data_IF_090641744439
#
_entry.id   IF_090641744439
#
_cell.length_a   1.000
_cell.length_b   1.000
_cell.length_c   1.000
_cell.angle_alpha   90.00
_cell.angle_beta   90.00
_cell.angle_gamma   90.00
#
_symmetry.space_group_name_H-M   'P 1'
#
loop_
_entity.id
_entity.type
_entity.pdbx_description
1 polymer ?
#
# COMPACT_ATOMS: atom_id res chain seq x y z
N UNK A 1 -24.35 4.12 80.85
CA UNK A 1 -24.61 4.83 79.82
C UNK A 1 -25.84 5.95 80.44
N UNK A 2 -24.99 6.99 80.35
CA UNK A 2 -25.67 8.06 80.82
C UNK A 2 -26.01 8.86 80.05
N UNK A 3 -27.29 9.21 80.46
CA UNK A 3 -28.24 9.99 78.86
C UNK A 3 -29.17 9.50 78.31
N UNK A 4 -29.02 7.74 78.24
CA UNK A 4 -30.00 7.44 77.47
C UNK A 4 -31.89 7.18 78.39
N UNK A 5 -32.53 7.73 78.14
CA UNK A 5 -34.04 7.39 78.80
C UNK A 5 -33.98 6.05 78.96
N UNK A 6 -34.63 5.73 80.40
CA UNK A 6 -34.71 4.19 80.76
C UNK A 6 -35.32 3.19 79.40
N UNK A 7 -36.79 3.81 79.09
CA UNK A 7 -37.32 3.14 77.98
C UNK A 7 -36.39 2.76 76.77
N UNK A 8 -35.66 3.92 76.10
CA UNK A 8 -35.17 3.41 75.34
C UNK A 8 -34.14 2.69 75.39
N UNK A 9 -33.42 2.75 76.68
CA UNK A 9 -32.15 1.63 77.00
C UNK A 9 -32.84 0.23 77.07
N UNK A 10 -34.27 0.26 77.55
CA UNK A 10 -34.85 -0.64 77.41
C UNK A 10 -35.38 -1.42 76.16
N UNK A 11 -35.47 -1.00 75.15
CA UNK A 11 -35.79 -1.27 73.78
C UNK A 11 -34.43 -1.51 73.04
N UNK A 12 -33.53 -0.62 73.56
CA UNK A 12 -31.85 -1.20 72.93
C UNK A 12 -31.94 -2.50 73.35
N UNK A 13 -32.10 -2.77 74.74
CA UNK A 13 -31.65 -4.09 75.19
C UNK A 13 -32.61 -5.58 74.50
N UNK A 14 -34.02 -5.07 74.63
CA UNK A 14 -35.07 -6.01 73.25
C UNK A 14 -34.07 -6.04 72.27
N UNK A 15 -33.88 -4.92 71.38
CA UNK A 15 -33.14 -5.19 70.01
C UNK A 15 -32.47 -5.89 70.00
N UNK A 16 -31.67 -5.81 70.85
CA UNK A 16 -29.73 -6.55 70.79
C UNK A 16 -29.95 -7.71 71.16
N UNK A 17 -30.97 -7.97 71.89
CA UNK A 17 -31.04 -9.31 72.53
C UNK A 17 -31.98 -10.61 71.66
N UNK A 18 -32.75 -9.74 70.36
CA UNK A 18 -33.47 -10.68 69.31
C UNK A 18 -32.56 -10.25 68.06
N UNK A 19 -32.04 -9.25 67.79
CA UNK A 19 -31.49 -9.46 66.27
C UNK A 19 -30.42 -10.66 66.68
N UNK A 20 -29.35 -10.33 67.64
CA UNK A 20 -28.19 -11.00 68.30
C UNK A 20 -28.39 -12.20 68.67
N UNK A 21 -29.46 -12.95 68.99
CA UNK A 21 -30.18 -13.71 69.38
C UNK A 21 -29.42 -14.45 70.59
N UNK A 22 -29.53 -13.33 71.74
CA UNK A 22 -28.36 -13.73 72.79
C UNK A 22 -28.63 -14.89 73.45
N UNK A 23 -27.97 -15.69 74.02
CA UNK A 23 -28.24 -16.52 74.79
C UNK A 23 -26.88 -16.24 76.18
N UNK A 24 -27.13 -16.99 77.28
CA UNK A 24 -25.99 -16.95 78.75
C UNK A 24 -26.41 -18.27 78.57
N UNK A 25 -24.47 -18.48 79.45
CA UNK A 25 -24.40 -19.28 80.73
C UNK A 25 -23.68 -19.00 81.87
N UNK A 26 -24.39 -19.65 82.87
CA UNK A 26 -23.80 -19.08 84.15
C UNK A 26 -23.10 -20.60 84.40
N UNK A 27 -21.70 -20.32 85.29
CA UNK A 27 -20.64 -21.46 85.10
C UNK A 27 -19.97 -21.28 86.38
N UNK A 28 -20.27 -22.07 87.52
CA UNK A 28 -19.62 -22.05 88.66
C UNK A 28 -17.66 -21.79 88.65
N UNK A 29 -17.37 -20.65 89.38
CA UNK A 29 -15.98 -20.68 89.15
C UNK A 29 -14.97 -21.47 89.75
N UNK A 30 -15.84 -22.51 90.42
CA UNK A 30 -15.04 -22.91 91.43
C UNK A 30 -14.71 -24.55 91.16
N UNK A 31 -16.16 -25.04 90.43
CA UNK A 31 -16.50 -26.27 90.14
C UNK A 31 -16.44 -26.69 88.60
N UNK A 32 -16.56 -25.06 87.50
CA UNK A 32 -17.01 -25.37 86.00
C UNK A 32 -18.29 -26.17 85.55
N UNK A 33 -18.99 -26.23 86.87
CA UNK A 33 -20.33 -26.59 86.62
C UNK A 33 -21.28 -25.98 85.91
N UNK A 34 -22.60 -25.78 85.18
CA UNK A 34 -23.26 -24.73 84.85
C UNK A 34 -24.40 -24.84 85.96
N UNK A 35 -24.70 -23.81 86.47
CA UNK A 35 -25.47 -23.13 87.50
C UNK A 35 -26.82 -22.43 86.94
N UNK A 36 -26.56 -21.59 85.25
CA UNK A 36 -27.81 -21.40 85.21
C UNK A 36 -27.74 -20.99 83.51
N UNK A 37 -28.59 -21.16 83.04
CA UNK A 37 -28.35 -21.05 81.28
C UNK A 37 -29.84 -19.87 80.78
N UNK A 38 -29.78 -19.24 79.81
CA UNK A 38 -30.81 -19.01 79.57
C UNK A 38 -30.73 -18.22 77.62
N UNK A 39 -31.70 -17.65 77.49
CA UNK A 39 -32.11 -16.77 75.66
C UNK A 39 -32.05 -17.81 74.72
N UNK A 40 -31.46 -17.27 73.52
CA UNK A 40 -32.00 -18.13 72.33
C UNK A 40 -30.74 -19.21 72.35
N UNK A 41 -30.95 -20.46 72.90
CA UNK A 41 -29.90 -21.51 73.08
C UNK A 41 -29.93 -22.40 72.41
N UNK A 42 -31.03 -22.62 71.57
CA UNK A 42 -31.14 -23.49 70.61
C UNK A 42 -30.28 -23.19 69.45
N UNK A 43 -29.92 -21.85 68.99
CA UNK A 43 -29.28 -20.70 68.05
C UNK A 43 -28.13 -21.56 68.25
N UNK A 44 -27.51 -21.94 69.06
CA UNK A 44 -25.82 -22.21 69.59
C UNK A 44 -25.99 -23.35 69.73
N UNK A 45 -27.18 -24.59 69.83
CA UNK A 45 -26.45 -26.06 69.56
C UNK A 45 -27.08 -26.14 71.18
N UNK A 46 -27.43 -25.48 71.71
CA UNK A 46 -27.85 -25.68 73.78
C UNK A 46 -28.31 -25.96 73.88
N UNK A 47 -29.74 -26.45 73.00
CA UNK A 47 -31.32 -26.41 73.62
C UNK A 47 -31.55 -27.42 74.91
N UNK A 48 -30.41 -28.31 75.21
CA UNK A 48 -30.32 -29.31 76.07
C UNK A 48 -29.68 -29.56 77.08
N UNK A 49 -28.94 -28.40 77.34
CA UNK A 49 -28.11 -28.12 78.41
C UNK A 49 -28.90 -28.64 79.72
N UNK A 50 -27.62 -29.03 80.83
CA UNK A 50 -27.89 -29.62 82.20
C UNK A 50 -27.50 -29.10 82.79
N UNK A 51 -28.14 -28.14 84.16
CA UNK A 51 -28.02 -27.63 85.35
C UNK A 51 -27.25 -29.13 86.07
N UNK A 52 -26.11 -28.06 86.99
CA UNK A 52 -25.22 -29.07 87.77
C UNK A 52 -23.93 -29.70 86.90
N UNK A 53 -24.21 -30.07 85.90
CA UNK A 53 -23.21 -30.78 85.14
C UNK A 53 -21.79 -29.79 84.12
N UNK A 54 -20.42 -30.41 83.81
CA UNK A 54 -19.66 -29.75 83.56
C UNK A 54 -19.74 -28.58 82.32
N UNK A 55 -19.70 -27.82 82.81
CA UNK A 55 -19.83 -26.53 81.40
C UNK A 55 -19.16 -27.20 80.31
N UNK A 56 -17.84 -27.49 80.08
CA UNK A 56 -17.19 -27.95 79.05
C UNK A 56 -17.57 -29.04 78.26
N UNK A 57 -18.19 -30.20 79.14
CA UNK A 57 -18.99 -31.26 78.47
C UNK A 57 -19.85 -31.32 77.65
N UNK A 58 -21.27 -29.91 78.12
CA UNK A 58 -22.26 -29.30 77.78
C UNK A 58 -21.87 -28.14 76.19
N UNK A 59 -20.72 -27.70 76.15
CA UNK A 59 -20.22 -26.38 75.54
C UNK A 59 -18.98 -27.09 75.32
N UNK A 60 -18.92 -27.86 74.47
CA UNK A 60 -17.63 -28.06 73.89
C UNK A 60 -16.62 -26.92 73.49
N UNK A 61 -17.30 -25.95 73.18
CA UNK A 61 -16.11 -24.60 72.91
C UNK A 61 -16.08 -23.68 73.94
N UNK A 62 -16.27 -24.06 75.22
CA UNK A 62 -15.54 -23.84 76.50
C UNK A 62 -14.15 -24.80 76.87
N UNK A 63 -14.27 -25.03 76.22
CA UNK A 63 -12.85 -26.34 76.64
C UNK A 63 -11.67 -25.58 76.15
N UNK A 64 -10.96 -24.78 77.33
CA UNK A 64 -10.06 -24.60 77.52
C UNK A 64 -9.89 -23.01 77.59
N UNK A 65 -10.93 -22.59 77.74
CA UNK A 65 -11.43 -21.47 78.32
C UNK A 65 -11.54 -20.82 79.48
N UNK A 66 -12.60 -21.93 80.03
CA UNK A 66 -12.58 -22.17 81.57
C UNK A 66 -11.25 -22.87 82.33
N UNK A 67 -10.79 -22.79 83.45
CA UNK A 67 -11.06 -21.44 84.24
C UNK A 67 -10.57 -20.08 83.56
N UNK A 68 -11.49 -18.86 84.10
CA UNK A 68 -11.08 -17.60 83.37
C UNK A 68 -9.84 -17.16 84.16
N UNK A 69 -8.80 -16.97 83.09
CA UNK A 69 -7.54 -16.20 83.73
C UNK A 69 -7.80 -14.79 84.02
N UNK A 70 -8.48 -14.04 83.10
CA UNK A 70 -8.81 -12.80 83.28
C UNK A 70 -9.68 -12.28 82.73
N UNK A 71 -10.33 -11.24 83.32
CA UNK A 71 -12.19 -10.80 83.54
C UNK A 71 -12.18 -9.54 83.59
N UNK A 72 -13.29 -8.67 82.60
CA UNK A 72 -13.61 -9.62 81.39
C UNK A 72 -12.72 -10.06 80.30
N UNK A 73 -13.04 -10.90 79.60
CA UNK A 73 -12.21 -11.62 78.53
C UNK A 73 -12.90 -12.12 77.31
N UNK A 74 -12.88 -11.63 76.08
CA UNK A 74 -13.98 -11.60 74.31
C UNK A 74 -12.99 -12.70 73.95
N UNK A 75 -13.87 -13.33 73.40
CA UNK A 75 -13.64 -14.32 72.46
C UNK A 75 -14.55 -14.06 70.91
N UNK A 76 -13.99 -13.36 69.55
CA UNK A 76 -14.80 -13.44 68.45
C UNK A 76 -14.97 -14.23 67.59
N UNK A 77 -16.22 -14.39 66.67
CA UNK A 77 -16.35 -15.30 65.77
C UNK A 77 -15.79 -17.12 65.78
N UNK A 78 -15.99 -17.41 67.35
CA UNK A 78 -15.93 -18.86 67.26
C UNK A 78 -17.17 -19.42 66.64
N UNK A 79 -16.65 -20.79 65.52
CA UNK A 79 -17.67 -21.59 65.27
C UNK A 79 -17.99 -22.47 65.79
N UNK A 80 -18.99 -23.01 65.79
CA UNK A 80 -20.31 -23.75 66.70
C UNK A 80 -20.22 -25.18 65.89
N UNK A 81 -20.83 -26.05 66.89
CA UNK A 81 -20.98 -27.55 65.74
C UNK A 81 -22.04 -27.58 65.57
N UNK A 82 -22.90 -26.43 65.44
CA UNK A 82 -24.26 -25.89 64.86
C UNK A 82 -24.07 -25.44 63.99
N UNK A 83 -22.92 -25.24 63.15
CA UNK A 83 -22.47 -24.39 61.76
C UNK A 83 -22.80 -22.81 61.95
N UNK A 84 -22.95 -22.27 62.90
CA UNK A 84 -23.04 -21.09 63.54
C UNK A 84 -21.98 -20.49 64.07
N UNK A 85 -21.84 -18.72 63.93
CA UNK A 85 -20.81 -18.34 64.83
C UNK A 85 -21.27 -17.50 65.45
N UNK A 86 -20.47 -17.42 66.88
CA UNK A 86 -21.03 -16.89 68.21
C UNK A 86 -19.26 -15.72 68.93
N UNK A 87 -19.66 -14.60 69.08
CA UNK A 87 -18.89 -13.87 69.56
C UNK A 87 -19.27 -13.91 71.18
N UNK A 88 -18.18 -14.68 72.13
CA UNK A 88 -18.15 -15.03 73.57
C UNK A 88 -17.52 -13.71 74.03
N UNK A 89 -18.38 -13.54 74.89
CA UNK A 89 -18.28 -12.58 76.23
C UNK A 89 -18.05 -12.99 77.67
N UNK A 90 -16.73 -13.42 78.46
CA UNK A 90 -16.85 -13.89 79.79
C UNK A 90 -16.99 -13.14 80.56
N UNK A 91 -17.88 -12.71 81.47
CA UNK A 91 -17.50 -12.05 82.78
C UNK A 91 -17.88 -12.86 84.11
N UNK A 92 -16.50 -12.18 85.03
CA UNK A 92 -17.01 -12.70 86.31
C UNK A 92 -17.39 -11.81 87.22
N UNK A 93 -18.10 -12.88 88.18
CA UNK A 93 -19.00 -11.55 89.45
C UNK A 93 -19.39 -12.93 90.30
N UNK A 94 -19.10 -12.22 91.56
CA UNK A 94 -19.61 -13.22 92.84
C UNK A 94 -19.35 -14.43 92.88
N UNK A 95 -17.80 -15.45 91.91
CA UNK A 95 -17.91 -16.19 92.50
C UNK A 95 -18.42 -17.20 90.75
N UNK A 96 -18.99 -16.69 89.85
CA UNK A 96 -19.58 -17.32 88.97
C UNK A 96 -19.23 -16.25 87.65
N UNK A 97 -18.69 -17.75 87.07
CA UNK A 97 -18.56 -16.67 85.08
C UNK A 97 -19.68 -16.88 84.44
N UNK A 98 -19.96 -15.77 83.56
CA UNK A 98 -21.02 -15.56 82.79
C UNK A 98 -19.96 -15.50 81.23
N UNK A 99 -21.17 -16.56 80.68
CA UNK A 99 -20.59 -16.51 79.03
C UNK A 99 -21.89 -16.22 78.10
N UNK A 100 -21.99 -14.80 77.90
CA UNK A 100 -22.49 -14.21 76.83
C UNK A 100 -22.54 -14.66 75.93
N UNK A 101 -23.28 -15.13 74.93
CA UNK A 101 -22.83 -15.57 73.45
C UNK A 101 -24.17 -14.70 72.39
N UNK A 102 -23.27 -14.33 71.12
CA UNK A 102 -23.78 -13.02 70.51
C UNK A 102 -24.03 -13.71 69.12
N UNK A 103 -25.00 -14.22 67.93
CA UNK A 103 -24.61 -15.02 66.57
C UNK A 103 -24.16 -13.73 65.83
N UNK A 104 -23.00 -14.04 65.11
CA UNK A 104 -22.57 -12.70 64.25
C UNK A 104 -22.66 -14.11 62.75
N UNK A 105 -23.43 -15.02 62.59
CA UNK A 105 -23.38 -16.31 61.51
C UNK A 105 -23.19 -14.88 59.90
N UNK A 106 -24.01 -13.96 59.78
CA UNK A 106 -24.14 -13.26 58.91
C UNK A 106 -23.49 -12.31 58.80
N UNK A 107 -22.63 -11.63 59.78
CA UNK A 107 -21.37 -10.64 59.48
C UNK A 107 -20.24 -10.97 59.12
N UNK A 108 -19.83 -12.75 59.83
CA UNK A 108 -18.56 -13.71 59.35
C UNK A 108 -18.98 -13.82 57.57
N UNK A 109 -20.17 -14.14 56.91
CA UNK A 109 -19.95 -14.65 56.08
C UNK A 109 -20.45 -13.30 55.20
N UNK A 110 -20.83 -12.80 55.24
CA UNK A 110 -20.77 -11.25 54.51
C UNK A 110 -19.41 -11.04 54.30
N UNK A 111 -18.60 -11.13 55.12
CA UNK A 111 -17.10 -10.70 55.73
C UNK A 111 -16.14 -11.77 54.06
N UNK A 112 -16.60 -13.22 54.19
CA UNK A 112 -16.22 -14.42 53.66
C UNK A 112 -16.62 -13.77 52.32
N UNK A 113 -18.02 -13.28 51.98
CA UNK A 113 -17.94 -12.95 50.43
C UNK A 113 -17.48 -12.13 49.79
N UNK A 114 -17.18 -11.01 50.74
CA UNK A 114 -16.91 -9.89 50.44
C UNK A 114 -15.43 -10.09 50.00
N UNK A 115 -14.61 -10.81 50.84
CA UNK A 115 -12.78 -10.82 50.59
C UNK A 115 -12.95 -12.26 49.29
N UNK A 116 -13.85 -12.80 49.31
CA UNK A 116 -13.81 -13.46 47.92
C UNK A 116 -13.99 -12.79 46.89
N UNK A 117 -15.22 -12.02 46.91
CA UNK A 117 -15.39 -10.91 45.68
C UNK A 117 -14.31 -10.31 45.43
N UNK A 118 -13.35 -9.62 46.52
CA UNK A 118 -12.11 -8.76 46.16
C UNK A 118 -11.27 -9.92 45.67
N UNK A 119 -11.00 -10.95 46.28
CA UNK A 119 -9.61 -11.74 45.44
C UNK A 119 -10.11 -12.27 43.63
N UNK A 120 -11.45 -12.61 43.71
CA UNK A 120 -11.90 -12.62 42.25
C UNK A 120 -11.99 -11.70 41.56
N UNK A 121 -12.10 -10.26 42.31
CA UNK A 121 -11.51 -8.85 41.25
C UNK A 121 -10.22 -8.55 40.76
N UNK A 122 -9.66 -8.87 41.87
CA UNK A 122 -7.88 -8.74 41.98
C UNK A 122 -7.83 -9.99 40.42
N UNK A 123 -8.24 -11.02 40.43
CA UNK A 123 -7.67 -11.84 39.66
C UNK A 123 -8.19 -11.58 37.93
N UNK A 124 -9.31 -10.88 38.33
CA UNK A 124 -9.99 -10.57 36.69
C UNK A 124 -9.35 -9.45 36.07
N UNK A 125 -8.75 -8.43 36.87
CA UNK A 125 -7.97 -7.13 36.88
C UNK A 125 -6.13 -8.03 36.27
N UNK A 126 -6.12 -8.97 37.16
CA UNK A 126 -4.30 -9.66 36.22
C UNK A 126 -4.55 -9.71 35.01
N UNK A 127 -5.81 -10.87 34.92
CA UNK A 127 -5.83 -11.16 33.23
C UNK A 127 -6.63 -10.44 32.07
N UNK A 128 -6.93 -9.24 32.71
CA UNK A 128 -7.53 -8.19 31.94
C UNK A 128 -5.92 -7.48 31.29
N UNK A 129 -4.98 -7.28 32.37
CA UNK A 129 -3.87 -6.36 32.34
C UNK A 129 -2.63 -7.37 31.62
N UNK A 130 -2.81 -8.85 31.51
CA UNK A 130 -2.07 -9.95 30.94
C UNK A 130 -2.68 -9.43 28.76
N UNK A 131 -3.77 -9.92 29.12
CA UNK A 131 -4.38 -9.84 27.39
C UNK A 131 -4.36 -8.11 27.08
N UNK A 132 -4.59 -7.20 28.19
CA UNK A 132 -3.93 -6.16 26.94
C UNK A 132 -2.95 -5.75 26.43
N UNK A 133 -1.74 -6.50 27.47
CA UNK A 133 -0.35 -6.45 27.23
C UNK A 133 0.32 -7.53 25.65
N UNK A 134 -0.92 -8.91 25.91
CA UNK A 134 -0.68 -9.51 24.51
C UNK A 134 -1.16 -8.69 23.03
N UNK A 135 -2.33 -8.19 23.46
CA UNK A 135 -3.26 -7.24 22.38
C UNK A 135 -1.83 -6.21 21.88
N UNK A 136 -1.43 -5.44 22.51
CA UNK A 136 -0.52 -4.20 22.30
C UNK A 136 0.39 -5.07 21.63
N UNK A 137 1.25 -5.96 21.89
CA UNK A 137 2.40 -7.03 21.23
C UNK A 137 2.17 -7.03 19.99
N UNK A 138 0.60 -7.90 19.93
CA UNK A 138 -0.29 -8.60 18.48
C UNK A 138 -0.41 -7.31 17.33
N UNK A 139 -0.65 -6.29 18.06
CA UNK A 139 -0.70 -4.89 17.69
C UNK A 139 0.50 -4.39 17.25
N UNK A 140 1.97 -4.83 17.45
CA UNK A 140 2.91 -4.06 16.66
C UNK A 140 3.38 -4.83 16.28
N UNK A 141 3.16 -6.78 16.26
CA UNK A 141 3.86 -7.10 15.24
C UNK A 141 2.77 -7.03 13.54
N UNK A 142 1.77 -7.17 13.69
CA UNK A 142 1.16 -6.89 12.70
C UNK A 142 1.15 -5.76 12.03
N UNK A 143 1.50 -4.46 13.01
CA UNK A 143 2.11 -3.37 12.28
C UNK A 143 3.41 -3.50 11.75
N UNK A 144 4.40 -4.02 12.29
CA UNK A 144 5.23 -4.26 11.59
C UNK A 144 5.38 -4.86 10.41
N UNK A 145 4.29 -5.98 10.58
CA UNK A 145 4.06 -6.97 8.92
C UNK A 145 3.57 -6.44 7.89
N UNK A 146 2.30 -4.98 8.02
CA UNK A 146 1.96 -4.44 7.19
C UNK A 146 3.07 -3.71 6.69
N UNK A 147 3.99 -2.78 7.37
CA UNK A 147 4.70 -1.90 6.84
C UNK A 147 6.26 -2.84 5.84
N UNK A 148 6.27 -4.25 6.29
CA UNK A 148 7.07 -4.58 5.66
C UNK A 148 6.37 -5.69 4.16
N UNK A 149 5.11 -5.29 4.15
CA UNK A 149 4.56 -6.13 3.19
C UNK A 149 4.36 -4.87 1.95
N UNK A 150 4.04 -3.65 2.83
CA UNK A 150 4.09 -2.19 2.15
C UNK A 150 5.24 -1.81 1.08
N UNK A 151 6.32 -2.01 2.10
CA UNK A 151 7.43 -1.71 1.37
C UNK A 151 7.94 -2.80 0.27
N UNK A 152 7.56 -4.01 0.21
CA UNK A 152 8.10 -4.70 -0.47
C UNK A 152 7.27 -4.63 -1.63
N UNK A 153 5.49 -4.61 -1.77
CA UNK A 153 4.73 -4.41 -2.35
C UNK A 153 5.06 -2.86 -3.10
N UNK A 154 5.92 -1.81 -2.74
CA UNK A 154 6.31 -0.65 -3.25
C UNK A 154 7.59 -1.36 -4.60
N UNK A 155 8.59 -1.80 -3.68
CA UNK A 155 9.67 -2.45 -4.56
C UNK A 155 9.42 -3.42 -6.00
N UNK A 156 8.62 -4.10 -5.39
CA UNK A 156 7.54 -4.69 -6.63
C UNK A 156 6.96 -3.85 -7.72
N UNK A 157 6.04 -3.25 -7.65
CA UNK A 157 5.55 -1.81 -8.12
C UNK A 157 6.95 -1.03 -9.33
N UNK A 158 7.80 -1.06 -9.11
CA UNK A 158 9.13 -0.90 -10.00
C UNK A 158 9.13 -1.60 -11.16
N UNK A 159 8.70 -3.02 -10.74
CA UNK A 159 9.44 -4.10 -11.93
C UNK A 159 7.95 -4.56 -13.09
N UNK A 160 6.88 -3.57 -12.55
CA UNK A 160 5.51 -4.45 -13.26
C UNK A 160 5.25 -3.16 -13.50
N UNK A 161 4.43 -3.17 -15.20
CA UNK A 161 3.33 -1.74 -15.39
C UNK A 161 2.37 -1.57 -14.24
N UNK A 162 2.00 -0.42 -13.66
CA UNK A 162 1.61 0.37 -12.79
C UNK A 162 -0.16 -0.24 -12.60
N UNK A 163 -0.77 -0.55 -13.97
CA UNK A 163 -2.01 -0.99 -14.35
C UNK A 163 -2.13 -2.19 -13.60
N UNK A 164 -1.00 -3.13 -14.15
CA UNK A 164 -1.05 -4.76 -13.93
C UNK A 164 -1.12 -4.68 -12.34
N UNK A 165 -0.18 -3.84 -11.73
CA UNK A 165 0.07 -4.14 -10.39
C UNK A 165 -1.19 -3.89 -9.67
N UNK A 166 -1.97 -2.51 -10.13
CA UNK A 166 -3.21 -2.13 -9.55
C UNK A 166 -3.95 -3.33 -9.68
N UNK A 167 -4.29 -4.13 -11.22
CA UNK A 167 -5.03 -5.01 -11.04
C UNK A 167 -4.95 -6.44 -10.24
N UNK A 168 -3.67 -6.95 -10.32
CA UNK A 168 -2.99 -7.89 -9.33
C UNK A 168 -3.90 -7.79 -7.88
N UNK A 169 -3.61 -6.39 -6.79
CA UNK A 169 -3.70 -6.00 -5.86
C UNK A 169 -5.00 -5.64 -5.67
N UNK A 170 -5.59 -5.37 -6.27
CA UNK A 170 -7.01 -5.50 -6.36
C UNK A 170 -8.27 -5.99 -6.32
N UNK A 171 -7.52 -7.48 -6.26
CA UNK A 171 -7.99 -8.82 -6.57
C UNK A 171 -8.92 -8.93 -8.09
N UNK A 172 -8.65 -8.02 -8.76
CA UNK A 172 -9.32 -8.13 -9.73
C UNK A 172 -8.84 -9.30 -10.54
N UNK A 173 -7.97 -9.77 -10.39
CA UNK A 173 -7.36 -10.92 -11.45
C UNK A 173 -6.77 -11.93 -10.67
N UNK A 174 -6.25 -13.37 -11.08
CA UNK A 174 -5.72 -13.66 -10.20
C UNK A 174 -4.29 -14.29 -11.34
N UNK A 175 -3.26 -14.40 -10.78
CA UNK A 175 -1.88 -14.53 -11.18
C UNK A 175 -1.45 -15.88 -11.83
N UNK A 176 -2.38 -16.11 -12.72
CA UNK A 176 -2.22 -17.28 -13.77
C UNK A 176 -2.01 -16.95 -15.41
N UNK A 177 -1.35 -18.43 -15.62
CA UNK A 177 -1.21 -18.86 -17.10
C UNK A 177 -2.24 -18.37 -17.78
N UNK A 178 -3.48 -16.77 -18.37
CA UNK A 178 -4.48 -16.93 -19.28
C UNK A 178 -4.13 -15.86 -19.93
N UNK A 179 -5.05 -15.76 -21.50
CA UNK A 179 -4.46 -15.30 -22.28
C UNK A 179 -5.79 -14.62 -22.68
N UNK A 180 -6.29 -13.34 -23.16
CA UNK A 180 -7.35 -13.13 -23.48
C UNK A 180 -7.26 -12.44 -25.12
N UNK A 181 -8.11 -12.71 -26.53
CA UNK A 181 -7.48 -12.22 -27.52
C UNK A 181 -8.78 -10.76 -27.67
N UNK A 182 -7.85 -10.04 -27.74
CA UNK A 182 -8.46 -8.37 -27.66
C UNK A 182 -7.69 -7.50 -28.83
N UNK A 183 -8.60 -6.91 -29.19
CA UNK A 183 -8.13 -5.69 -30.11
C UNK A 183 -6.91 -4.45 -29.56
N UNK A 184 -5.67 -4.29 -29.69
CA UNK A 184 -5.02 -3.31 -28.97
C UNK A 184 -4.20 -2.89 -30.10
N UNK A 185 -4.13 -0.97 -29.39
CA UNK A 185 -3.10 -0.23 -30.35
C UNK A 185 -2.09 -0.51 -29.43
N UNK A 186 -1.02 -0.84 -30.84
CA UNK A 186 0.29 -1.15 -30.01
C UNK A 186 1.06 0.18 -30.64
N UNK A 187 1.97 0.16 -29.95
CA UNK A 187 3.51 1.33 -30.09
C UNK A 187 4.70 0.97 -30.01
N UNK A 188 5.38 0.80 -30.76
CA UNK A 188 6.74 0.86 -30.79
C UNK A 188 7.86 2.29 -30.95
N UNK A 189 8.83 2.12 -30.47
CA UNK A 189 9.74 3.08 -30.25
C UNK A 189 11.25 2.95 -30.42
N UNK A 190 12.32 3.52 -31.06
CA UNK A 190 13.41 2.94 -30.62
C UNK A 190 14.35 3.98 -31.29
N UNK A 191 15.89 4.18 -30.44
CA UNK A 191 17.04 4.86 -31.01
C UNK A 191 17.58 4.89 -32.16
N UNK A 192 17.60 5.70 -32.88
CA UNK A 192 17.99 5.52 -33.96
C UNK A 192 19.33 5.39 -34.06
N UNK A 193 20.24 4.26 -34.74
CA UNK A 193 21.61 4.17 -34.61
C UNK A 193 22.48 4.14 -32.94
N UNK A 194 21.18 3.45 -32.10
CA UNK A 194 22.29 3.33 -30.93
C UNK A 194 22.77 3.05 -30.40
N UNK A 195 23.18 1.86 -31.12
CA UNK A 195 24.66 0.74 -31.14
C UNK A 195 25.97 1.60 -31.42
N UNK A 196 26.15 2.38 -32.53
CA UNK A 196 27.02 3.49 -32.68
C UNK A 196 27.04 4.21 -31.35
N UNK A 197 25.84 5.27 -31.01
CA UNK A 197 25.69 6.01 -29.69
C UNK A 197 26.47 5.22 -28.63
N UNK A 198 26.60 3.84 -28.31
CA UNK A 198 26.75 2.99 -27.20
C UNK A 198 28.53 3.18 -27.17
N UNK A 199 29.35 3.04 -28.55
CA UNK A 199 30.27 2.85 -28.46
C UNK A 199 31.07 4.14 -28.50
N UNK A 200 30.44 5.48 -28.37
CA UNK A 200 31.08 6.77 -28.14
C UNK A 200 30.81 7.27 -27.43
N UNK A 201 29.91 6.70 -26.09
CA UNK A 201 29.94 7.38 -25.09
C UNK A 201 30.41 6.60 -23.89
N UNK A 202 30.40 7.03 -22.73
CA UNK A 202 30.96 6.19 -21.47
C UNK A 202 29.71 5.34 -21.22
N UNK A 203 29.51 4.45 -20.76
CA UNK A 203 28.37 3.42 -20.41
C UNK A 203 28.16 4.30 -19.19
N UNK A 204 28.32 5.06 -18.36
CA UNK A 204 27.52 5.72 -17.19
C UNK A 204 26.75 6.80 -17.70
N UNK A 205 27.64 7.31 -18.80
CA UNK A 205 26.76 8.81 -19.71
C UNK A 205 25.56 8.06 -20.42
N UNK A 206 25.59 7.00 -20.99
CA UNK A 206 24.53 6.68 -21.96
C UNK A 206 23.61 5.80 -20.93
N UNK A 207 24.33 5.72 -19.58
CA UNK A 207 23.04 4.96 -18.56
C UNK A 207 22.31 6.37 -17.98
N UNK A 208 22.47 7.39 -18.19
CA UNK A 208 22.21 8.75 -17.29
C UNK A 208 20.99 8.78 -18.48
N UNK A 209 21.55 9.21 -19.59
CA UNK A 209 20.64 9.30 -20.59
C UNK A 209 19.39 9.00 -21.36
N UNK A 210 19.28 7.34 -21.14
CA UNK A 210 17.89 6.49 -21.18
C UNK A 210 17.33 6.63 -19.84
N UNK A 211 18.03 6.31 -18.99
CA UNK A 211 17.19 6.42 -17.48
C UNK A 211 16.18 7.29 -17.98
N UNK A 212 16.67 8.65 -18.09
CA UNK A 212 16.20 9.68 -18.59
C UNK A 212 15.11 9.35 -19.45
N UNK A 213 15.66 9.17 -20.33
CA UNK A 213 14.71 8.57 -21.91
C UNK A 213 13.12 7.80 -21.18
N UNK A 214 13.97 7.30 -20.88
CA UNK A 214 12.54 6.12 -20.28
C UNK A 214 11.88 6.59 -19.13
N UNK A 215 12.29 7.34 -18.42
CA UNK A 215 11.18 7.72 -17.19
C UNK A 215 10.49 9.21 -17.87
N UNK A 216 10.66 9.80 -19.21
CA UNK A 216 9.67 10.51 -19.08
C UNK A 216 9.11 10.08 -20.05
N UNK A 217 9.15 9.73 -20.93
CA UNK A 217 8.61 8.60 -21.81
C UNK A 217 7.41 7.65 -20.98
N UNK A 218 8.12 7.00 -20.27
CA UNK A 218 6.77 6.47 -19.38
C UNK A 218 6.19 7.12 -18.72
N UNK A 219 6.27 7.89 -18.03
CA UNK A 219 5.26 9.06 -17.70
C UNK A 219 4.65 9.39 -18.67
N UNK A 220 4.74 10.07 -19.48
CA UNK A 220 3.94 10.14 -20.71
C UNK A 220 2.45 9.42 -20.85
N UNK A 221 3.76 7.67 -21.37
CA UNK A 221 2.70 6.61 -21.69
C UNK A 221 1.27 6.81 -20.37
N UNK A 222 1.60 6.78 -19.45
CA UNK A 222 1.02 6.44 -18.19
C UNK A 222 -0.29 7.82 -18.35
N UNK A 223 -0.01 9.10 -18.43
CA UNK A 223 -0.24 9.65 -18.16
C UNK A 223 -1.69 9.79 -19.57
N UNK A 224 -1.32 8.89 -20.76
CA UNK A 224 -2.45 8.76 -21.71
C UNK A 224 -3.39 7.90 -21.52
N UNK A 225 -2.91 6.87 -20.60
CA UNK A 225 -3.55 5.40 -20.35
C UNK A 225 -3.08 4.52 -20.96
N UNK A 226 -1.13 4.64 -21.35
CA UNK A 226 -0.76 3.61 -22.02
C UNK A 226 -0.40 2.23 -20.91
N UNK A 227 -0.74 0.85 -21.33
CA UNK A 227 0.08 0.27 -20.74
C UNK A 227 1.87 -0.32 -21.05
N UNK A 228 2.91 0.66 -20.65
CA UNK A 228 4.56 -0.04 -21.07
C UNK A 228 4.31 -1.60 -20.48
N UNK A 229 4.57 -1.97 -21.91
CA UNK A 229 4.93 -3.89 -21.71
C UNK A 229 6.25 -4.25 -21.51
N UNK A 230 7.03 -3.42 -22.06
CA UNK A 230 8.95 -4.00 -21.58
C UNK A 230 9.84 -2.76 -22.19
N UNK A 231 10.88 -2.36 -22.16
CA UNK A 231 11.98 -2.02 -22.49
C UNK A 231 13.03 -3.31 -23.30
N UNK A 232 12.85 -3.43 -24.80
CA UNK A 232 14.13 -4.01 -25.64
C UNK A 232 15.46 -3.15 -26.01
N UNK A 233 16.35 -3.29 -25.11
CA UNK A 233 17.14 -2.39 -25.24
C UNK A 233 16.89 -1.06 -24.90
N UNK A 234 17.16 -0.11 -26.01
CA UNK A 234 16.89 1.06 -26.27
C UNK A 234 14.92 1.39 -27.01
N UNK A 235 14.60 0.29 -27.13
CA UNK A 235 13.20 0.02 -27.67
C UNK A 235 12.01 -0.09 -26.46
N UNK A 236 11.12 0.77 -26.54
CA UNK A 236 10.17 0.77 -25.54
C UNK A 236 8.69 0.24 -26.79
N UNK A 237 8.41 -0.47 -25.55
CA UNK A 237 6.97 -1.35 -26.01
C UNK A 237 6.14 -0.89 -25.21
N UNK A 238 4.26 -0.43 -25.73
CA UNK A 238 3.62 0.11 -25.33
C UNK A 238 2.31 -0.15 -25.81
N UNK A 239 1.14 -0.62 -25.26
CA UNK A 239 0.01 -0.88 -25.85
C UNK A 239 -0.90 0.01 -25.19
N UNK A 240 -2.44 0.12 -25.87
CA UNK A 240 -3.83 0.63 -25.18
C UNK A 240 -4.72 -0.36 -25.47
N UNK A 241 -5.66 -0.35 -24.36
CA UNK A 241 -6.96 -1.29 -25.05
C UNK A 241 -6.83 -2.76 -23.99
N UNK A 242 -5.74 -2.60 -22.64
CA UNK A 242 -5.68 -3.73 -21.85
C UNK A 242 -5.04 -2.85 -20.60
N UNK A 243 -4.93 -3.41 -19.29
CA UNK A 243 -6.33 -3.58 -18.80
C UNK A 243 -7.06 -2.94 -18.84
N UNK A 244 -7.34 -1.75 -18.74
CA UNK A 244 -8.11 -0.71 -19.21
C UNK A 244 -8.77 -0.16 -20.41
N UNK A 245 -9.94 0.31 -21.05
CA UNK A 245 -10.45 0.75 -22.42
C UNK A 245 -10.99 1.87 -22.67
N UNK A 246 -10.65 2.54 -23.57
CA UNK A 246 -12.30 3.48 -23.80
C UNK A 246 -12.67 3.03 -25.21
N UNK A 247 -12.31 1.93 -25.59
CA UNK A 247 -12.94 1.37 -26.62
C UNK A 247 -11.69 1.59 -27.78
N UNK A 248 -11.77 1.00 -29.10
CA UNK A 248 -10.48 1.32 -30.08
C UNK A 248 -10.25 2.22 -30.64
N UNK A 249 -11.48 3.31 -31.20
CA UNK A 249 -10.80 4.52 -31.61
C UNK A 249 -10.79 5.57 -30.85
N UNK A 250 -10.82 5.62 -29.35
CA UNK A 250 -10.19 6.56 -28.12
C UNK A 250 -9.06 5.90 -27.82
N UNK A 251 -8.32 4.83 -27.54
CA UNK A 251 -7.42 3.84 -27.74
C UNK A 251 -6.44 4.31 -28.21
N UNK A 252 -6.38 4.22 -29.49
CA UNK A 252 -5.48 4.80 -31.38
C UNK A 252 -5.53 6.27 -31.01
N UNK A 253 -6.28 7.30 -30.88
CA UNK A 253 -6.07 8.41 -30.16
C UNK A 253 -5.33 8.66 -28.94
N UNK A 254 -5.61 8.01 -28.38
CA UNK A 254 -4.89 8.34 -26.95
C UNK A 254 -3.13 8.33 -27.28
N UNK A 255 -2.67 7.02 -27.81
CA UNK A 255 -2.08 6.46 -28.53
C UNK A 255 -1.43 7.24 -29.25
N UNK A 256 -2.02 7.95 -30.25
CA UNK A 256 -1.08 8.82 -31.34
C UNK A 256 -0.61 10.29 -30.60
N UNK A 257 -1.99 10.98 -29.76
CA UNK A 257 -1.69 12.07 -28.35
C UNK A 257 -0.13 11.58 -27.98
N UNK A 258 -0.14 10.63 -27.34
CA UNK A 258 0.91 10.04 -26.68
C UNK A 258 2.50 10.24 -27.27
N UNK A 259 2.14 9.54 -28.54
CA UNK A 259 3.36 9.64 -29.55
C UNK A 259 3.83 10.97 -29.69
N UNK A 260 2.78 12.20 -30.00
CA UNK A 260 2.89 13.17 -30.79
C UNK A 260 3.74 13.88 -29.34
N UNK A 261 3.65 13.77 -27.81
CA UNK A 261 3.65 14.16 -26.77
C UNK A 261 4.62 13.60 -26.51
N UNK A 262 5.60 12.66 -26.72
CA UNK A 262 6.74 11.88 -26.53
C UNK A 262 7.85 12.63 -27.56
N UNK A 263 7.43 13.12 -29.08
CA UNK A 263 7.98 13.63 -29.64
C UNK A 263 8.83 15.19 -29.24
N UNK A 264 7.68 15.61 -28.55
CA UNK A 264 8.11 17.36 -27.94
C UNK A 264 8.74 16.95 -27.13
N UNK A 265 8.36 15.96 -26.14
CA UNK A 265 9.57 16.04 -24.63
C UNK A 265 10.76 15.23 -25.30
N UNK A 266 10.98 14.43 -25.80
CA UNK A 266 12.38 14.61 -26.56
C UNK A 266 12.96 14.95 -27.32
N UNK A 267 12.33 16.52 -28.00
CA UNK A 267 13.10 18.00 -28.47
C UNK A 267 13.39 18.67 -27.35
N UNK A 268 12.57 18.70 -26.16
CA UNK A 268 12.56 19.58 -25.06
C UNK A 268 14.41 18.51 -24.26
N UNK A 269 14.26 17.11 -24.57
CA UNK A 269 15.18 16.73 -23.97
C UNK A 269 16.36 16.72 -24.30
N UNK A 270 16.63 16.57 -25.79
CA UNK A 270 17.95 16.91 -26.72
C UNK A 270 18.39 18.20 -26.53
N UNK A 271 17.67 19.65 -26.78
CA UNK A 271 17.92 20.94 -25.86
C UNK A 271 18.73 20.62 -24.81
N UNK A 272 18.42 20.12 -23.45
CA UNK A 272 18.95 19.76 -21.89
C UNK A 272 20.09 19.70 -22.35
N UNK A 273 19.90 18.47 -22.81
CA UNK A 273 21.51 17.27 -23.14
C UNK A 273 22.59 17.71 -23.57
N UNK A 274 22.12 18.59 -24.76
CA UNK A 274 23.33 19.53 -25.46
C UNK A 274 23.53 20.69 -24.52
N UNK A 275 23.15 21.22 -24.44
CA UNK A 275 23.70 22.21 -22.96
C UNK A 275 24.66 22.04 -22.09
N UNK A 276 24.24 20.27 -21.45
CA UNK A 276 25.19 19.45 -20.86
C UNK A 276 26.07 19.11 -21.52
N UNK A 277 26.56 19.35 -22.66
CA UNK A 277 27.86 18.79 -23.76
C UNK A 277 27.47 17.48 -24.56
N UNK A 278 26.42 17.11 -24.63
CA UNK A 278 25.70 15.52 -25.44
C UNK A 278 26.04 16.21 -27.10
N UNK A 279 26.60 15.68 -27.42
CA UNK A 279 27.23 16.07 -29.23
C UNK A 279 25.87 15.85 -29.99
N UNK A 280 25.47 14.33 -29.77
CA UNK A 280 24.48 13.81 -30.56
C UNK A 280 23.47 13.59 -29.66
N UNK A 281 22.09 14.36 -29.61
CA UNK A 281 21.21 13.71 -28.73
C UNK A 281 20.02 12.54 -29.76
N UNK A 282 19.75 11.82 -28.68
CA UNK A 282 18.76 10.94 -29.55
C UNK A 282 17.60 11.49 -30.28
N UNK A 283 17.24 10.58 -31.29
CA UNK A 283 16.68 10.47 -31.92
C UNK A 283 15.24 9.28 -32.23
N UNK A 284 14.58 9.27 -32.24
CA UNK A 284 13.99 7.90 -32.08
C UNK A 284 12.44 8.19 -32.99
N UNK A 285 12.43 6.49 -33.77
CA UNK A 285 11.46 6.28 -34.96
C UNK A 285 10.37 5.67 -33.78
N UNK A 286 8.96 5.69 -34.28
CA UNK A 286 8.11 5.13 -33.85
C UNK A 286 6.90 4.80 -35.03
N UNK A 287 6.69 3.85 -34.39
CA UNK A 287 5.63 2.61 -35.29
C UNK A 287 4.13 2.52 -34.16
N UNK A 288 2.96 2.54 -34.77
CA UNK A 288 2.24 2.07 -34.32
C UNK A 288 0.73 1.80 -35.40
N UNK A 289 0.26 0.71 -34.89
CA UNK A 289 -0.64 -0.77 -35.26
C UNK A 289 -1.74 -0.71 -34.42
N UNK A 290 -3.02 -1.11 -35.03
CA UNK A 290 -4.10 -1.59 -34.23
C UNK A 290 -4.64 -2.71 -34.81
N UNK A 291 -4.74 -3.84 -34.02
CA UNK A 291 -5.40 -5.41 -34.21
C UNK A 291 -5.38 -5.96 -33.14
N UNK A 292 -5.67 -7.11 -33.37
CA UNK A 292 -5.98 -8.58 -32.62
C UNK A 292 -4.99 -9.45 -32.04
N UNK A 293 -4.55 -9.00 -30.77
CA UNK A 293 -3.42 -9.58 -30.18
C UNK A 293 -4.17 -10.58 -29.10
N UNK A 294 -3.38 -11.56 -28.73
CA UNK A 294 -3.72 -12.20 -27.24
C UNK A 294 -2.47 -11.46 -26.25
N UNK A 295 -3.22 -10.90 -25.18
CA UNK A 295 -3.05 -10.55 -24.25
C UNK A 295 -3.18 -10.99 -22.68
N UNK A 296 -2.19 -10.91 -22.10
CA UNK A 296 -2.15 -11.75 -20.31
C UNK A 296 -0.52 -12.21 -19.94
N UNK A 297 -0.91 -13.23 -19.36
CA UNK A 297 0.28 -13.72 -18.22
C UNK A 297 0.69 -14.79 -19.80
N UNK A 298 2.41 -14.89 -19.99
CA UNK A 298 2.81 -15.60 -21.27
C UNK A 298 3.81 -15.69 -19.92
N UNK A 299 4.55 -17.45 -20.07
CA UNK A 299 5.99 -18.07 -19.41
C UNK A 299 5.64 -19.23 -18.88
N UNK A 300 6.08 -19.49 -18.43
CA UNK A 300 6.27 -20.40 -16.82
C UNK A 300 5.57 -20.40 -15.75
N UNK A 301 5.42 -21.03 -14.75
CA UNK A 301 4.25 -21.40 -13.51
C UNK A 301 5.71 -20.28 -12.38
N UNK A 302 7.11 -20.52 -12.82
CA UNK A 302 7.59 -19.93 -12.16
C UNK A 302 8.23 -18.02 -12.24
N UNK A 303 7.62 -18.16 -13.95
CA UNK A 303 8.29 -17.22 -14.40
C UNK A 303 7.18 -16.56 -15.66
N UNK A 304 6.42 -15.27 -15.11
CA UNK A 304 4.84 -14.84 -16.31
C UNK A 304 5.62 -13.68 -16.61
N UNK A 305 5.57 -13.13 -17.61
CA UNK A 305 5.16 -11.66 -18.13
C UNK A 305 3.68 -11.36 -18.77
N UNK A 306 2.97 -10.01 -18.26
CA UNK A 306 2.10 -9.74 -18.91
C UNK A 306 2.53 -8.98 -20.07
N UNK A 307 2.06 -9.49 -21.20
CA UNK A 307 2.34 -8.60 -22.52
C UNK A 307 1.71 -8.87 -23.42
N UNK A 308 1.47 -8.40 -24.89
CA UNK A 308 0.54 -8.78 -26.03
C UNK A 308 1.67 -9.53 -26.48
N UNK A 309 1.08 -10.63 -27.63
CA UNK A 309 2.05 -11.25 -28.67
C UNK A 309 0.81 -11.45 -29.93
N UNK A 310 1.28 -11.27 -30.80
CA UNK A 310 0.62 -11.66 -32.12
C UNK A 310 1.29 -11.30 -33.36
N UNK A 311 1.10 -11.59 -34.80
CA UNK A 311 1.18 -10.49 -36.02
C UNK A 311 0.89 -8.85 -35.61
N UNK A 312 0.52 -8.83 -35.13
CA UNK A 312 0.33 -6.94 -35.32
C UNK A 312 0.91 -6.50 -34.24
N UNK A 313 1.58 -7.21 -33.28
CA UNK A 313 2.71 -6.60 -32.56
C UNK A 313 4.07 -6.57 -33.61
N UNK A 314 4.20 -7.76 -34.45
CA UNK A 314 5.39 -7.71 -34.95
C UNK A 314 5.32 -6.25 -36.43
N UNK A 315 3.81 -6.41 -36.62
CA UNK A 315 4.23 -5.09 -38.00
C UNK A 315 4.19 -3.47 -37.27
N UNK A 316 3.50 -3.72 -35.69
CA UNK A 316 4.13 -2.17 -34.84
C UNK A 316 5.36 -2.06 -35.30
N UNK A 317 6.18 -2.78 -34.61
CA UNK A 317 7.74 -3.00 -34.98
C UNK A 317 8.53 -2.86 -36.12
N UNK A 318 7.55 -3.59 -37.57
CA UNK A 318 7.94 -3.30 -38.21
C UNK A 318 7.68 -1.97 -39.01
N UNK A 319 7.05 -1.30 -38.60
CA UNK A 319 6.35 0.10 -38.77
C UNK A 319 7.40 1.37 -38.50
N UNK A 320 7.48 0.76 -36.80
CA UNK A 320 8.23 1.66 -36.41
C UNK A 320 10.15 1.58 -36.86
N UNK A 321 10.62 0.33 -37.58
CA UNK A 321 11.79 -0.02 -38.19
C UNK A 321 11.70 0.93 -39.37
N UNK A 322 10.90 0.78 -40.54
CA UNK A 322 10.64 1.92 -41.38
C UNK A 322 10.81 3.67 -41.46
N UNK A 323 10.22 3.85 -40.59
CA UNK A 323 9.83 5.05 -40.06
C UNK A 323 11.25 6.30 -40.05
N UNK A 324 11.31 7.09 -40.65
CA UNK A 324 12.50 7.89 -41.00
C UNK A 324 12.23 8.47 -38.56
N UNK A 325 13.61 9.13 -38.66
CA UNK A 325 13.98 9.54 -37.27
C UNK A 325 13.15 11.01 -36.97
N UNK A 326 12.56 10.75 -36.13
CA UNK A 326 11.15 12.22 -35.60
C UNK A 326 10.12 12.09 -36.43
N UNK A 327 9.97 10.75 -36.75
CA UNK A 327 8.16 10.28 -37.78
C UNK A 327 8.27 9.58 -36.73
N UNK A 328 6.29 9.48 -36.77
CA UNK A 328 5.42 8.10 -36.32
C UNK A 328 4.67 7.75 -37.91
N UNK A 329 5.23 6.47 -37.67
CA UNK A 329 4.69 5.47 -38.92
C UNK A 329 3.38 4.56 -38.48
N UNK A 330 2.32 4.90 -39.30
CA UNK A 330 1.13 3.84 -38.83
C UNK A 330 0.51 2.68 -39.79
N UNK A 331 -0.49 2.00 -39.40
CA UNK A 331 -0.95 0.96 -40.69
C UNK A 331 -2.35 1.20 -40.67
N UNK A 332 -2.65 1.16 -41.79
CA UNK A 332 -3.98 1.44 -42.34
C UNK A 332 -4.97 1.16 -40.86
N UNK A 333 -5.31 0.16 -40.48
CA UNK A 333 -5.96 -0.03 -39.50
C UNK A 333 -5.81 1.12 -38.14
N UNK A 334 -4.70 1.31 -37.91
CA UNK A 334 -4.96 2.84 -37.07
C UNK A 334 -4.91 4.11 -37.62
N UNK A 335 -5.23 4.19 -38.95
CA UNK A 335 -5.23 5.33 -39.51
C UNK A 335 -6.91 5.30 -39.84
N UNK A 336 -7.21 4.54 -40.04
CA UNK A 336 -8.65 4.30 -40.21
C UNK A 336 -9.91 4.64 -39.24
N UNK A 337 -8.56 4.78 -37.44
CA UNK A 337 -9.70 5.19 -36.38
C UNK A 337 -9.35 6.58 -35.55
N UNK A 338 -8.57 7.23 -36.45
CA UNK A 338 -7.64 8.40 -36.03
C UNK A 338 -7.25 9.61 -37.27
N UNK A 339 -8.20 9.08 -38.62
CA UNK A 339 -8.26 10.14 -39.90
C UNK A 339 -8.11 11.33 -39.77
N UNK A 340 -9.43 11.72 -38.80
CA UNK A 340 -10.20 12.99 -38.38
C UNK A 340 -9.01 13.71 -37.40
N UNK A 341 -8.23 13.59 -36.85
CA UNK A 341 -7.61 13.73 -35.64
C UNK A 341 -6.04 14.42 -36.58
N UNK A 342 -5.87 13.33 -37.94
CA UNK A 342 -4.20 13.35 -38.23
C UNK A 342 -4.05 13.50 -39.42
N UNK A 343 -2.93 14.58 -40.21
CA UNK A 343 -2.80 14.39 -41.33
C UNK A 343 -1.79 13.30 -42.00
N UNK A 344 -2.00 12.61 -42.50
CA UNK A 344 -1.22 11.59 -42.80
C UNK A 344 -0.94 11.28 -44.36
N UNK A 345 0.73 10.98 -44.64
CA UNK A 345 0.77 10.73 -46.36
C UNK A 345 1.16 9.28 -46.49
N UNK A 346 0.07 8.00 -47.20
CA UNK A 346 0.64 6.92 -47.67
C UNK A 346 1.72 6.54 -48.04
N UNK A 347 2.93 5.48 -47.70
CA UNK A 347 4.07 4.93 -47.93
C UNK A 347 4.19 4.00 -48.84
N UNK A 348 4.82 3.66 -49.73
CA UNK A 348 4.84 2.65 -50.58
C UNK A 348 4.52 1.23 -50.14
N UNK A 349 3.65 0.51 -50.49
CA UNK A 349 3.22 -0.93 -49.70
C UNK A 349 4.03 -2.08 -49.29
N UNK A 350 4.45 -2.43 -48.30
CA UNK A 350 5.78 -3.11 -47.78
C UNK A 350 5.01 -4.67 -47.58
N UNK A 351 6.07 -4.78 -47.49
CA UNK A 351 5.57 -7.04 -47.08
C UNK A 351 6.46 -7.12 -45.92
N UNK A 352 5.64 -7.72 -44.58
CA UNK A 352 5.65 -7.86 -42.88
C UNK A 352 6.17 -9.74 -43.45
N UNK A 353 7.12 -10.07 -42.46
CA UNK A 353 7.67 -11.11 -42.57
C UNK A 353 6.63 -11.65 -41.36
N UNK A 354 5.60 -12.75 -41.45
CA UNK A 354 4.21 -13.18 -40.51
C UNK A 354 2.74 -12.71 -40.66
N UNK A 355 3.01 -11.79 -41.80
CA UNK A 355 1.83 -10.85 -42.26
C UNK A 355 1.35 -11.18 -43.74
N UNK A 356 0.39 -12.43 -43.84
CA UNK A 356 0.11 -12.38 -45.22
C UNK A 356 -0.43 -11.89 -45.92
N UNK A 357 -0.65 -10.46 -45.86
CA UNK A 357 -1.24 -9.32 -46.79
C UNK A 357 0.34 -8.24 -46.92
N UNK A 358 -0.11 -7.72 -48.21
CA UNK A 358 0.62 -5.96 -48.22
C UNK A 358 0.17 -5.13 -47.05
N UNK A 359 1.00 -4.29 -46.83
CA UNK A 359 0.31 -3.53 -46.15
C UNK A 359 0.91 -2.34 -46.52
N UNK A 360 0.06 -1.22 -46.07
CA UNK A 360 0.12 0.04 -47.15
C UNK A 360 0.28 1.09 -45.57
N UNK A 361 1.56 1.42 -45.27
CA UNK A 361 2.15 2.38 -43.95
C UNK A 361 1.42 3.75 -44.14
N UNK A 362 1.31 4.07 -43.14
CA UNK A 362 0.57 5.79 -43.07
C UNK A 362 1.46 6.62 -42.49
N UNK A 363 2.73 8.10 -43.25
CA UNK A 363 3.34 8.63 -41.97
C UNK A 363 2.86 9.77 -41.66
N UNK A 364 2.44 10.05 -40.32
CA UNK A 364 1.32 11.15 -39.61
C UNK A 364 2.54 12.36 -39.77
N UNK A 365 2.22 13.27 -40.16
CA UNK A 365 2.72 14.49 -41.21
C UNK A 365 2.20 15.70 -39.83
N UNK A 366 1.03 15.38 -38.95
CA UNK A 366 0.55 16.29 -37.87
C UNK A 366 -0.49 16.06 -37.66
N UNK A 367 -1.01 16.86 -36.44
CA UNK A 367 -2.31 16.47 -35.87
C UNK A 367 -3.54 17.76 -36.06
N UNK A 368 -4.21 17.46 -36.75
CA UNK A 368 -5.85 18.69 -36.99
C UNK A 368 -6.06 19.26 -36.13
N UNK A 369 -6.28 20.25 -36.26
CA UNK A 369 -6.89 21.18 -35.25
C UNK A 369 -8.84 21.13 -35.25
N UNK A 370 -9.44 21.77 -34.30
CA UNK A 370 -10.91 21.20 -34.30
C UNK A 370 -11.69 21.83 -35.67
N UNK A 371 -11.02 22.35 -36.66
CA UNK A 371 -11.27 22.71 -37.85
C UNK A 371 -10.74 21.99 -38.83
N UNK A 372 -10.46 21.44 -38.74
CA UNK A 372 -9.60 19.91 -39.79
C UNK A 372 -8.43 20.58 -40.34
N UNK A 373 -7.62 21.99 -39.93
CA UNK A 373 -6.18 22.42 -40.74
C UNK A 373 -5.30 21.93 -39.87
N UNK A 374 -4.37 21.30 -40.87
CA UNK A 374 -2.99 20.86 -40.29
C UNK A 374 -2.10 21.57 -39.57
N UNK A 375 -2.18 20.95 -38.28
CA UNK A 375 -0.95 21.80 -36.87
C UNK A 375 0.44 20.89 -37.57
N UNK A 376 1.20 21.80 -38.56
CA UNK A 376 2.35 21.43 -38.69
C UNK A 376 3.28 21.58 -37.72
N UNK A 377 4.10 20.37 -37.08
CA UNK A 377 5.11 20.74 -36.10
C UNK A 377 6.42 20.55 -36.88
N UNK A 378 7.16 21.38 -37.08
CA UNK A 378 8.62 21.26 -38.01
C UNK A 378 9.45 20.99 -37.17
N UNK A 379 10.12 19.53 -37.94
CA UNK A 379 11.14 18.76 -37.21
C UNK A 379 12.33 18.47 -38.15
N UNK A 380 13.47 19.20 -38.39
CA UNK A 380 14.47 18.88 -39.30
C UNK A 380 15.74 19.10 -38.59
N UNK A 381 16.72 17.98 -38.78
CA UNK A 381 18.11 17.54 -38.53
C UNK A 381 18.63 17.40 -39.47
N UNK A 382 20.05 18.46 -39.39
CA UNK A 382 20.91 17.79 -40.58
C UNK A 382 22.08 18.59 -40.08
N UNK A 383 23.31 18.42 -40.92
CA UNK A 383 24.57 19.28 -39.58
C UNK A 383 24.66 20.69 -39.73
N UNK A 384 24.77 20.72 -38.54
CA UNK A 384 24.75 22.36 -38.14
C UNK A 384 23.02 23.54 -37.97
N UNK A 385 22.27 22.01 -38.19
CA UNK A 385 20.60 22.56 -38.11
C UNK A 385 20.09 21.93 -37.32
N UNK A 386 19.60 21.84 -36.10
CA UNK A 386 18.64 21.30 -35.25
C UNK A 386 17.16 22.58 -34.62
N UNK A 387 15.78 22.45 -35.86
CA UNK A 387 14.92 22.59 -35.18
C UNK A 387 13.75 22.23 -35.30
N UNK A 388 13.12 22.32 -33.86
CA UNK A 388 12.20 21.78 -33.55
C UNK A 388 10.96 23.02 -33.22
N UNK A 389 9.57 23.16 -33.83
CA UNK A 389 9.08 24.08 -34.20
C UNK A 389 7.27 23.37 -33.27
N UNK A 390 6.80 23.56 -32.64
CA UNK A 390 5.22 23.45 -32.31
C UNK A 390 4.88 24.45 -32.56
N UNK A 391 4.05 24.64 -33.31
CA UNK A 391 2.89 26.15 -33.22
C UNK A 391 1.95 26.57 -32.26
N UNK A 392 1.49 25.11 -31.73
CA UNK A 392 1.01 25.37 -30.74
C UNK A 392 1.24 25.68 -29.22
N UNK A 393 2.57 25.14 -28.89
CA UNK A 393 3.10 25.55 -27.46
C UNK A 393 3.68 27.10 -27.80
N UNK A 394 3.18 28.16 -28.64
CA UNK A 394 4.15 29.05 -29.00
C UNK A 394 3.16 30.22 -28.16
N UNK A 395 3.86 30.85 -27.52
CA UNK A 395 2.17 32.42 -26.71
C UNK A 395 2.42 33.42 -28.10
N UNK A 396 1.93 34.61 -27.76
CA UNK A 396 1.76 35.58 -28.48
C UNK A 396 3.39 36.38 -28.42
N UNK A 397 4.05 35.95 -27.29
CA UNK A 397 4.90 36.94 -27.05
C UNK A 397 6.18 36.17 -27.67
N UNK A 398 6.66 34.70 -27.41
CA UNK A 398 7.87 33.54 -28.32
C UNK A 398 7.41 33.99 -29.62
N UNK A 399 5.99 34.32 -30.44
CA UNK A 399 6.15 34.06 -31.88
C UNK A 399 6.86 35.70 -32.76
N UNK A 400 6.93 36.86 -31.87
CA UNK A 400 7.75 37.74 -32.44
C UNK A 400 9.32 37.12 -32.62
N UNK A 401 9.39 36.93 -31.07
CA UNK A 401 11.07 36.41 -31.43
C UNK A 401 11.53 35.79 -32.39
N UNK A 402 10.44 34.19 -32.52
CA UNK A 402 10.66 33.28 -33.18
C UNK A 402 11.20 34.10 -34.81
N UNK A 403 9.85 34.16 -35.16
CA UNK A 403 9.87 35.38 -36.44
C UNK A 403 11.72 35.86 -36.93
N UNK A 404 11.68 36.70 -35.70
CA UNK A 404 12.92 37.28 -35.97
C UNK A 404 14.06 36.74 -36.03
N UNK A 405 14.38 35.68 -35.24
CA UNK A 405 15.34 34.64 -35.28
C UNK A 405 15.16 33.46 -36.70
N UNK A 406 14.49 33.13 -37.00
CA UNK A 406 13.79 32.77 -38.25
C UNK A 406 14.66 33.53 -39.16
N UNK A 407 13.85 34.90 -39.69
CA UNK A 407 14.59 35.95 -40.61
C UNK A 407 15.57 35.86 -40.46
N UNK A 408 16.39 36.32 -39.24
CA UNK A 408 17.81 36.62 -39.14
C UNK A 408 18.70 35.15 -39.59
N UNK A 409 18.27 33.88 -39.32
CA UNK A 409 18.90 32.53 -39.42
C UNK A 409 19.07 32.63 -40.98
N UNK A 410 17.66 32.82 -41.54
CA UNK A 410 17.66 32.92 -43.56
C UNK A 410 18.68 33.95 -43.94
N UNK A 411 18.76 35.04 -43.01
CA UNK A 411 19.66 35.98 -44.21
C UNK A 411 21.07 35.32 -43.78
N UNK A 412 21.63 34.81 -43.15
CA UNK A 412 22.55 34.21 -42.17
C UNK A 412 23.09 33.23 -43.69
N UNK A 413 22.35 32.70 -43.80
CA UNK A 413 22.45 31.40 -44.89
C UNK A 413 22.16 31.96 -46.35
N UNK A 414 21.75 32.86 -46.94
CA UNK A 414 21.50 33.73 -47.86
C UNK A 414 23.04 34.46 -47.82
N UNK A 415 23.49 35.24 -46.99
CA UNK A 415 24.79 35.67 -47.21
C UNK A 415 25.81 34.36 -47.16
N UNK A 416 26.17 33.59 -46.95
CA UNK A 416 27.22 32.39 -46.95
C UNK A 416 26.85 31.87 -48.64
N UNK A 417 25.60 31.44 -49.10
CA UNK A 417 25.57 30.80 -50.37
C UNK A 417 25.75 31.86 -51.33
N UNK A 418 26.16 33.08 -50.77
CA UNK A 418 26.54 34.40 -52.29
C UNK A 418 28.44 34.40 -52.31
N UNK A 419 29.06 33.46 -51.28
CA UNK A 419 30.39 33.35 -51.44
C UNK A 419 31.09 31.86 -52.10
N UNK A 420 29.98 30.79 -52.06
CA UNK A 420 30.31 29.57 -52.83
C UNK A 420 29.90 29.48 -53.79
N UNK A 421 29.50 30.25 -55.40
CA UNK A 421 29.18 29.61 -56.36
C UNK A 421 30.50 29.46 -56.52
N UNK A 422 30.21 28.46 -57.71
CA UNK A 422 31.87 27.65 -58.15
C UNK A 422 31.70 28.30 -59.41
N UNK A 423 32.77 29.22 -59.66
CA UNK A 423 33.22 29.95 -60.74
C UNK A 423 33.46 28.51 -61.87
N UNK A 424 32.61 28.94 -63.10
CA UNK A 424 32.18 27.88 -63.78
C UNK A 424 33.69 28.36 -64.85
N UNK A 425 34.59 27.25 -64.98
CA UNK A 425 35.66 27.33 -65.84
C UNK A 425 35.35 26.61 -67.34
N UNK A 426 35.30 27.53 -68.04
CA UNK A 426 35.08 27.05 -69.73
C UNK A 426 36.26 26.15 -70.09
N UNK A 427 35.84 25.02 -70.80
CA UNK A 427 36.37 23.93 -71.42
C UNK A 427 37.83 24.51 -72.53
N UNK A 428 39.06 24.24 -72.14
CA UNK A 428 39.98 23.97 -72.77
C UNK A 428 39.97 23.25 -74.10
N UNK A 429 39.44 23.16 -75.11
CA UNK A 429 39.80 22.46 -76.32
C UNK A 429 42.01 21.70 -76.01
N UNK A 430 41.63 20.91 -76.05
CA UNK A 430 42.94 20.23 -76.88
C UNK A 430 42.81 18.86 -77.35
N UNK A 431 42.88 19.39 -78.86
CA UNK A 431 43.23 18.43 -79.87
C UNK A 431 44.08 17.37 -80.16
N UNK A 432 43.98 16.09 -79.92
CA UNK A 432 44.22 15.22 -80.82
C UNK A 432 45.28 14.23 -81.00
N UNK A 433 45.64 13.16 -80.52
CA UNK A 433 45.61 12.08 -81.08
C UNK A 433 47.60 11.45 -81.21
N UNK A 434 48.22 10.48 -81.55
CA UNK A 434 47.69 9.24 -81.49
C UNK A 434 48.41 8.23 -81.44
N UNK A 435 47.90 6.81 -81.01
CA UNK A 435 49.09 5.45 -81.09
C UNK A 435 49.91 5.35 -79.95
N UNK A 436 50.22 4.21 -79.53
CA UNK A 436 50.25 2.48 -80.39
C UNK A 436 49.89 1.50 -79.12
N UNK A 437 49.59 0.29 -79.03
CA UNK A 437 49.76 -0.69 -79.48
C UNK A 437 50.25 -1.68 -78.43
N UNK A 438 50.33 -2.24 -77.50
CA UNK A 438 51.45 -3.44 -77.08
C UNK A 438 51.31 -3.94 -75.64
N UNK A 439 49.99 -5.64 -75.67
CA UNK A 439 50.06 -6.56 -75.28
C UNK A 439 50.95 -7.15 -74.14
N UNK A 440 50.23 -8.40 -73.55
CA UNK A 440 50.39 -9.25 -73.67
C UNK A 440 50.52 -9.61 -71.62
N UNK A 441 49.62 -10.72 -71.13
CA UNK A 441 49.72 -11.58 -70.53
C UNK A 441 50.58 -11.58 -69.09
N UNK A 442 49.72 -12.14 -68.73
CA UNK A 442 49.70 -13.31 -67.40
C UNK A 442 48.49 -13.13 -66.03
#
# INVERSE_FOLDING_TARGET
>A
MDGVPASLAERLQELTYDERAVAYLQVDDATLNLVGAGGHLENYGLAAVRLGESAAEQAVFLEGLLPLVESPFFFPSIELDCGRAADLHFHQDAGTVWVLLFDVTEQRDSIRRLQQKAYDMTLLQEKEAELNRRLEDLNRELEASNDFLARISKKISHYIAPQIYKSIFSGNKDVTIHTERKELTIFFSDIKDFTATTERLQPEEITLLLNEYFTEMSAIALKHGGTVDKFIGDALVIFFGDPETKGDVEDARACLNMATEMQRRLAELNVKWRKAGTEQPFRVRMGVNTGFCNVGNFGSLDRMDYTAIGAEVNLAARLQSIADPGHIVISYETYSLVRDIVAARSLPEISVKGVGRKVVPYVVEGVLDASGRKIEIFSEHMTGLDFYLDPRAVDAAALERIRATLKNAIAALEARGGEDAPTETAPRDQKSSPSSANDTAT
#
